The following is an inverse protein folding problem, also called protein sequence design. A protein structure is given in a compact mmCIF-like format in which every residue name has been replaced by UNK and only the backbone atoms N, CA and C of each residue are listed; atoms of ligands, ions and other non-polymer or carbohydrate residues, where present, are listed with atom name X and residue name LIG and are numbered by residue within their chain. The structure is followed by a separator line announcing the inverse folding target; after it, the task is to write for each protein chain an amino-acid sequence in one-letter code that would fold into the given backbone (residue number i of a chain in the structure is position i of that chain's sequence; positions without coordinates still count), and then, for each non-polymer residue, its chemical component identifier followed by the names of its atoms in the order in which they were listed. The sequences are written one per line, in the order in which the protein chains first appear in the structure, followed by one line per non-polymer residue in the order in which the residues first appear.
data_IF_554630858840
#
_entry.id   IF_554630858840
#
_cell.length_a   1.000
_cell.length_b   1.000
_cell.length_c   1.000
_cell.angle_alpha   90.00
_cell.angle_beta   90.00
_cell.angle_gamma   90.00
#
_symmetry.space_group_name_H-M   'P 1'
#
loop_
_entity.id
_entity.type
_entity.pdbx_description
1 polymer ?
#
# COMPACT_ATOMS: atom_id res chain seq x y z
N UNK A 1 -25.64 -29.26 -25.83
CA UNK A 1 -24.82 -29.61 -27.06
C UNK A 1 -23.40 -29.16 -26.30
N UNK A 2 -22.34 -30.26 -26.11
CA UNK A 2 -21.26 -29.87 -25.92
C UNK A 2 -20.11 -29.59 -27.32
N UNK A 3 -19.97 -27.75 -27.25
CA UNK A 3 -19.01 -28.17 -28.56
C UNK A 3 -17.94 -28.05 -28.18
N UNK A 4 -17.16 -28.36 -28.88
CA UNK A 4 -16.13 -29.15 -28.74
C UNK A 4 -15.05 -27.78 -28.38
N UNK A 5 -14.43 -27.69 -27.25
CA UNK A 5 -13.75 -26.45 -26.96
C UNK A 5 -12.10 -26.46 -27.32
N UNK A 6 -11.44 -27.54 -28.18
CA UNK A 6 -10.34 -27.65 -28.65
C UNK A 6 -9.71 -27.18 -30.09
N UNK A 7 -11.03 -26.89 -31.38
CA UNK A 7 -10.46 -26.03 -32.22
C UNK A 7 -10.07 -24.87 -31.48
N UNK A 8 -10.73 -24.27 -30.64
CA UNK A 8 -10.98 -22.89 -30.46
C UNK A 8 -9.48 -22.52 -29.83
N UNK A 9 -8.53 -23.71 -28.84
CA UNK A 9 -7.63 -22.98 -28.18
C UNK A 9 -6.30 -23.50 -29.21
N UNK A 10 -6.80 -23.99 -30.04
CA UNK A 10 -5.24 -23.70 -31.30
C UNK A 10 -5.53 -22.53 -31.97
N UNK A 11 -6.27 -21.78 -32.23
CA UNK A 11 -6.57 -20.59 -32.64
C UNK A 11 -5.75 -19.54 -32.06
N UNK A 12 -5.78 -19.68 -30.70
CA UNK A 12 -5.74 -18.84 -29.19
C UNK A 12 -3.58 -19.03 -29.47
N UNK A 13 -2.80 -20.28 -29.63
CA UNK A 13 -1.31 -20.54 -29.62
C UNK A 13 -0.65 -19.70 -31.29
N UNK A 14 -1.87 -19.34 -32.35
CA UNK A 14 -1.30 -19.24 -33.38
C UNK A 14 -1.11 -17.89 -33.50
N UNK A 15 -2.27 -16.93 -32.48
CA UNK A 15 -2.29 -15.13 -32.09
C UNK A 15 -1.20 -14.85 -31.07
N UNK A 16 -0.72 -15.92 -30.22
CA UNK A 16 0.71 -15.48 -29.17
C UNK A 16 1.63 -15.60 -30.47
N UNK A 17 2.03 -16.18 -31.17
CA UNK A 17 3.54 -16.65 -31.82
C UNK A 17 3.85 -15.37 -33.07
N UNK A 18 2.25 -14.70 -33.18
CA UNK A 18 2.80 -13.04 -34.14
C UNK A 18 3.02 -12.66 -33.14
N UNK A 19 2.37 -12.05 -32.05
CA UNK A 19 2.56 -10.90 -31.48
C UNK A 19 3.96 -10.67 -30.70
N UNK A 20 4.51 -11.93 -30.23
CA UNK A 20 6.46 -12.22 -30.23
C UNK A 20 7.01 -11.72 -31.12
N UNK A 21 6.68 -11.31 -32.27
CA UNK A 21 7.50 -10.87 -33.90
C UNK A 21 7.52 -9.70 -33.69
N UNK A 22 6.50 -8.79 -33.59
CA UNK A 22 6.85 -7.68 -33.21
C UNK A 22 7.08 -6.85 -32.29
N UNK A 23 7.78 -7.73 -30.93
CA UNK A 23 8.11 -6.92 -29.97
C UNK A 23 9.59 -6.49 -30.15
N UNK A 24 10.32 -6.93 -31.30
CA UNK A 24 11.72 -7.27 -31.49
C UNK A 24 12.58 -6.09 -31.83
N UNK A 25 11.39 -4.74 -32.25
CA UNK A 25 12.07 -3.60 -32.72
C UNK A 25 12.05 -2.99 -31.90
N UNK A 26 13.68 -2.52 -31.69
CA UNK A 26 13.77 -0.96 -31.16
C UNK A 26 14.40 0.09 -31.23
N UNK A 27 13.00 1.65 -30.22
CA UNK A 27 13.81 2.77 -30.75
C UNK A 27 14.11 3.05 -29.68
N UNK A 28 15.13 3.81 -29.80
CA UNK A 28 16.27 4.66 -29.20
C UNK A 28 15.71 6.05 -28.83
N UNK A 29 15.86 6.86 -27.12
CA UNK A 29 15.87 8.44 -27.16
C UNK A 29 16.93 8.85 -25.83
N UNK A 30 17.30 9.33 -26.11
CA UNK A 30 19.13 10.52 -25.58
C UNK A 30 18.19 11.33 -24.59
N UNK A 31 19.19 11.91 -23.77
CA UNK A 31 19.15 12.60 -22.93
C UNK A 31 19.89 14.26 -22.87
N UNK A 32 19.57 15.12 -22.00
CA UNK A 32 20.48 15.97 -22.27
C UNK A 32 20.11 16.65 -21.05
N UNK A 33 21.33 17.29 -20.14
CA UNK A 33 22.08 17.15 -18.89
C UNK A 33 21.28 18.74 -18.05
N UNK A 34 21.74 18.99 -16.98
CA UNK A 34 22.04 19.53 -15.72
C UNK A 34 22.15 21.49 -15.87
N UNK A 35 21.47 21.94 -15.16
CA UNK A 35 22.32 23.28 -14.27
C UNK A 35 21.98 23.54 -13.28
N UNK A 36 23.10 23.84 -12.75
CA UNK A 36 23.53 24.05 -11.20
C UNK A 36 23.21 25.78 -10.93
N UNK A 37 22.68 26.32 -9.99
CA UNK A 37 22.88 27.25 -9.40
C UNK A 37 22.53 27.32 -8.17
N UNK A 38 23.47 27.62 -7.24
CA UNK A 38 23.48 28.33 -5.41
C UNK A 38 22.79 29.61 -5.17
N UNK A 39 22.12 29.60 -4.32
CA UNK A 39 21.51 30.79 -3.50
C UNK A 39 21.12 30.36 -2.33
N UNK A 40 21.85 30.63 -1.60
CA UNK A 40 21.70 30.71 -0.14
C UNK A 40 20.44 31.38 0.77
N UNK A 41 19.39 30.95 1.68
CA UNK A 41 18.71 31.28 2.83
C UNK A 41 18.66 30.40 3.82
N UNK A 42 19.48 30.40 4.81
CA UNK A 42 19.16 30.03 5.91
C UNK A 42 18.07 30.76 6.53
N UNK A 43 17.00 30.11 6.93
CA UNK A 43 16.22 30.06 7.91
C UNK A 43 16.04 29.00 8.76
N UNK A 44 16.82 28.96 9.76
CA UNK A 44 16.64 28.47 10.88
C UNK A 44 15.32 28.43 11.64
N UNK A 45 14.03 27.31 11.19
CA UNK A 45 13.14 26.97 11.70
C UNK A 45 12.96 26.82 13.03
N UNK A 46 11.81 27.16 13.89
CA UNK A 46 12.08 26.79 15.69
C UNK A 46 12.69 25.45 15.76
N UNK A 47 13.33 25.25 16.88
CA UNK A 47 13.62 24.13 17.39
C UNK A 47 12.94 22.87 17.27
N UNK A 48 12.29 22.16 15.85
CA UNK A 48 11.67 21.00 15.79
C UNK A 48 12.01 20.02 16.86
N UNK A 49 13.13 19.77 17.81
CA UNK A 49 13.19 18.74 18.69
C UNK A 49 12.24 18.80 19.70
N UNK A 50 12.27 16.97 19.43
CA UNK A 50 11.03 16.29 20.32
C UNK A 50 11.75 16.38 22.15
N UNK A 51 10.32 17.14 22.62
CA UNK A 51 10.73 16.98 24.08
C UNK A 51 9.68 16.17 24.61
N UNK A 52 10.08 15.59 25.45
CA UNK A 52 9.54 14.85 26.74
C UNK A 52 8.94 15.73 28.06
N UNK A 53 7.70 15.18 28.61
CA UNK A 53 7.48 15.64 29.74
C UNK A 53 8.30 15.11 30.71
N UNK A 54 8.57 16.01 31.86
CA UNK A 54 9.91 15.57 33.14
C UNK A 54 9.38 14.41 33.08
N UNK A 55 8.67 14.03 33.78
CA UNK A 55 7.74 12.58 34.34
C UNK A 55 8.60 11.49 33.22
N UNK A 56 8.40 11.80 32.00
CA UNK A 56 9.05 10.71 31.02
C UNK A 56 10.46 10.43 30.84
N UNK A 57 10.94 12.30 30.71
CA UNK A 57 12.65 12.17 31.18
C UNK A 57 13.23 11.40 31.52
N UNK A 58 13.21 11.75 32.91
CA UNK A 58 13.18 10.84 34.24
C UNK A 58 13.03 9.17 33.86
N UNK A 59 12.11 8.91 33.44
CA UNK A 59 12.18 7.55 33.23
C UNK A 59 13.17 7.38 32.09
N UNK A 60 13.61 7.72 30.81
CA UNK A 60 14.53 7.42 30.08
C UNK A 60 15.32 7.48 30.42
N UNK A 61 15.96 8.84 31.45
CA UNK A 61 17.31 8.56 32.07
C UNK A 61 17.74 7.31 32.83
N UNK A 62 16.36 7.19 33.63
CA UNK A 62 16.80 5.57 34.23
C UNK A 62 16.48 4.41 33.76
N UNK A 63 16.28 4.42 32.79
CA UNK A 63 16.09 3.48 31.67
C UNK A 63 15.22 2.23 32.01
N UNK A 64 14.14 2.71 32.44
CA UNK A 64 12.86 2.49 33.14
C UNK A 64 12.34 1.56 32.04
N UNK A 65 11.98 -0.31 32.85
CA UNK A 65 11.85 -1.20 32.13
C UNK A 65 10.26 -1.34 31.38
N UNK A 66 9.52 -0.34 32.25
CA UNK A 66 8.22 0.04 31.43
C UNK A 66 7.82 0.58 30.45
N UNK A 67 8.89 1.18 30.17
CA UNK A 67 8.86 1.76 28.55
C UNK A 67 9.04 0.67 27.64
N UNK A 68 9.53 -0.51 27.83
CA UNK A 68 10.03 -1.68 26.96
C UNK A 68 8.97 -2.72 27.50
N UNK A 69 8.15 -2.66 28.47
CA UNK A 69 7.01 -3.69 28.80
C UNK A 69 6.08 -3.55 27.70
N UNK A 70 5.96 -5.32 27.01
CA UNK A 70 5.00 -5.45 26.67
C UNK A 70 3.50 -5.24 27.06
N UNK A 71 3.25 -5.50 28.19
CA UNK A 71 1.94 -4.96 28.91
C UNK A 71 1.93 -3.23 28.97
N UNK A 72 0.57 -2.48 29.00
CA UNK A 72 0.31 -1.36 28.86
C UNK A 72 0.72 -0.85 29.99
N UNK A 73 1.60 0.04 30.03
CA UNK A 73 2.21 0.87 31.24
C UNK A 73 1.87 2.40 31.04
N UNK A 74 1.89 3.13 32.48
CA UNK A 74 1.87 4.46 31.86
C UNK A 74 2.60 5.26 31.79
N UNK A 75 4.22 4.91 31.57
CA UNK A 75 5.06 5.37 30.92
C UNK A 75 5.21 4.83 29.36
N UNK A 76 4.98 3.99 28.73
CA UNK A 76 4.90 3.71 27.78
C UNK A 76 3.58 4.28 27.05
N UNK A 77 2.56 4.49 27.04
CA UNK A 77 1.92 5.22 26.93
C UNK A 77 1.86 6.67 27.04
N UNK A 78 2.39 7.18 27.89
CA UNK A 78 3.13 9.03 27.48
C UNK A 78 4.24 8.64 26.72
N UNK A 79 5.08 7.96 26.18
CA UNK A 79 6.25 7.85 25.11
C UNK A 79 5.43 7.67 24.12
N UNK A 80 4.26 7.24 23.74
CA UNK A 80 3.31 7.03 22.59
C UNK A 80 2.70 8.14 22.56
N UNK A 81 2.02 9.29 23.54
CA UNK A 81 1.55 10.28 23.56
C UNK A 81 2.38 11.62 23.30
N UNK A 82 3.74 11.88 23.55
CA UNK A 82 4.54 12.94 23.41
C UNK A 82 5.30 12.41 22.29
N UNK A 83 5.28 11.31 21.48
CA UNK A 83 5.46 10.78 19.92
C UNK A 83 4.26 11.92 19.32
N UNK A 84 3.17 11.04 19.43
CA UNK A 84 2.26 11.56 19.10
C UNK A 84 1.24 13.30 19.16
N UNK A 85 1.81 14.18 19.91
CA UNK A 85 1.79 15.47 20.24
C UNK A 85 2.82 15.71 18.92
N UNK A 86 4.19 15.25 18.91
CA UNK A 86 5.15 16.23 18.07
C UNK A 86 4.77 15.56 17.14
N UNK A 87 4.30 14.72 16.26
CA UNK A 87 3.79 14.84 14.87
C UNK A 87 3.03 15.30 14.24
N UNK A 88 1.90 15.31 15.14
CA UNK A 88 0.10 15.77 15.13
C UNK A 88 0.55 17.20 14.48
N UNK A 89 1.67 18.42 15.30
CA UNK A 89 1.81 19.45 14.51
C UNK A 89 2.21 19.09 13.24
N UNK A 90 2.91 18.26 12.73
CA UNK A 90 3.28 18.43 11.30
C UNK A 90 2.06 18.00 10.28
N UNK A 91 1.71 16.88 11.00
CA UNK A 91 0.33 16.27 10.15
C UNK A 91 -0.75 15.11 11.13
N UNK A 92 -1.72 15.42 10.96
CA UNK A 92 -2.91 14.04 11.30
C UNK A 92 -2.74 13.17 10.33
N UNK A 93 -1.57 12.75 8.87
CA UNK A 93 -1.95 11.83 8.04
C UNK A 93 0.12 11.47 8.06
N UNK A 94 0.36 11.21 8.79
CA UNK A 94 1.46 10.98 8.53
C UNK A 94 1.85 10.09 7.53
N UNK A 95 3.35 10.11 6.43
CA UNK A 95 3.85 8.93 5.77
C UNK A 95 4.18 8.30 6.45
N UNK A 96 4.19 6.71 6.01
CA UNK A 96 5.64 5.62 6.27
C UNK A 96 6.78 6.03 6.58
N UNK A 97 7.13 7.01 6.16
CA UNK A 97 8.68 7.59 6.16
C UNK A 97 8.72 8.40 7.29
N UNK A 98 7.55 9.55 7.61
CA UNK A 98 7.86 10.50 8.37
C UNK A 98 7.75 9.79 9.95
N UNK A 99 7.24 8.58 10.28
CA UNK A 99 6.97 7.84 10.92
C UNK A 99 8.48 7.05 11.62
N UNK A 100 9.06 6.74 10.64
CA UNK A 100 10.23 5.79 10.55
C UNK A 100 11.16 7.03 10.59
N UNK A 101 11.65 8.05 10.40
CA UNK A 101 12.41 9.03 10.51
C UNK A 101 12.61 9.04 12.17
N UNK A 102 10.90 9.59 12.49
CA UNK A 102 10.61 10.24 14.22
C UNK A 102 11.12 8.75 14.79
N UNK A 103 11.00 8.09 14.53
CA UNK A 103 11.71 7.07 15.54
C UNK A 103 12.66 6.66 15.60
N UNK A 104 13.08 6.26 14.26
CA UNK A 104 14.73 5.92 14.16
C UNK A 104 15.63 7.25 14.76
N UNK A 105 15.11 8.55 14.80
CA UNK A 105 15.77 9.39 15.56
C UNK A 105 15.83 8.98 17.16
N UNK A 106 14.27 9.32 17.59
CA UNK A 106 14.37 8.86 18.98
C UNK A 106 15.23 7.12 19.47
N UNK A 107 15.20 6.36 18.30
CA UNK A 107 16.12 5.47 18.99
C UNK A 107 17.60 5.93 18.79
N UNK A 108 17.78 6.60 17.83
CA UNK A 108 19.46 7.36 18.21
C UNK A 108 19.70 7.91 19.33
N UNK A 109 18.91 8.52 19.60
CA UNK A 109 19.44 9.71 20.93
C UNK A 109 19.14 9.14 22.09
N UNK A 110 18.52 7.56 22.11
CA UNK A 110 17.70 6.79 23.68
C UNK A 110 17.89 4.73 22.56
N UNK A 111 19.13 4.93 22.85
CA UNK A 111 19.06 3.16 22.09
C UNK A 111 18.82 2.04 22.79
N UNK A 112 18.66 2.23 24.48
CA UNK A 112 18.45 1.48 25.32
C UNK A 112 16.53 1.30 25.12
N UNK A 113 15.71 2.20 24.32
CA UNK A 113 14.61 1.78 23.87
C UNK A 113 14.16 1.17 23.14
N UNK A 114 15.37 0.37 21.99
CA UNK A 114 14.98 -0.09 21.37
C UNK A 114 14.87 -1.87 21.11
N UNK A 115 13.88 -2.51 20.50
CA UNK A 115 13.24 -3.40 20.48
C UNK A 115 14.50 -4.42 20.22
N UNK A 116 14.42 -5.56 20.80
CA UNK A 116 15.24 -7.19 20.40
C UNK A 116 14.92 -7.75 18.99
N UNK A 117 13.80 -7.28 18.32
CA UNK A 117 13.40 -8.31 17.18
C UNK A 117 12.75 -6.96 16.28
N UNK A 118 13.51 -7.14 15.26
CA UNK A 118 12.86 -6.57 13.99
C UNK A 118 13.72 -5.49 13.90
N UNK A 119 13.30 -4.51 13.39
CA UNK A 119 14.06 -3.14 12.78
C UNK A 119 14.06 -2.28 14.31
N UNK A 120 13.97 -2.57 15.21
CA UNK A 120 14.10 -2.11 16.70
C UNK A 120 13.10 -1.07 17.31
N UNK A 121 12.26 -0.77 16.52
CA UNK A 121 11.14 -0.04 16.84
C UNK A 121 9.92 -0.40 16.35
N UNK A 122 9.57 -1.53 15.90
CA UNK A 122 8.45 -1.83 15.14
C UNK A 122 7.06 -1.88 16.19
N UNK A 123 7.25 -2.57 17.11
CA UNK A 123 6.40 -2.31 18.38
C UNK A 123 5.43 -0.91 18.62
N UNK A 124 6.48 0.01 18.77
CA UNK A 124 6.29 1.51 18.68
C UNK A 124 5.69 2.45 17.68
N UNK A 125 6.15 1.66 16.22
CA UNK A 125 5.45 2.16 15.26
C UNK A 125 4.05 1.96 14.65
N UNK A 126 3.85 0.27 15.47
CA UNK A 126 2.39 -0.45 15.37
C UNK A 126 1.35 0.82 16.33
N UNK A 127 2.32 1.13 17.74
CA UNK A 127 1.51 1.83 18.72
C UNK A 127 0.96 3.26 18.36
N UNK A 128 2.22 3.82 18.14
CA UNK A 128 2.16 5.13 17.50
C UNK A 128 0.93 4.92 15.83
N UNK A 129 0.78 4.31 14.90
CA UNK A 129 -0.06 4.27 13.90
C UNK A 129 -1.34 4.50 15.00
N UNK A 130 -1.38 3.31 15.64
CA UNK A 130 -2.89 2.63 16.52
C UNK A 130 -3.16 3.98 16.79
N UNK A 131 -2.06 4.65 17.89
CA UNK A 131 -2.52 6.24 18.42
C UNK A 131 -3.32 7.29 17.19
N UNK A 132 -2.74 7.04 16.58
CA UNK A 132 -3.13 8.11 15.17
C UNK A 132 -3.99 8.11 14.57
N UNK A 133 -4.73 6.58 14.51
CA UNK A 133 -5.93 5.78 13.84
C UNK A 133 -7.13 6.39 15.21
N UNK A 134 -6.73 6.50 16.27
CA UNK A 134 -7.97 6.17 17.70
C UNK A 134 -8.20 7.84 17.50
N UNK A 135 -7.34 8.84 17.49
CA UNK A 135 -7.54 10.00 17.80
C UNK A 135 -7.90 10.84 16.51
N UNK A 136 -8.02 10.11 15.17
CA UNK A 136 -8.75 10.45 14.25
C UNK A 136 -10.54 10.01 14.07
N UNK A 137 -10.60 9.16 14.45
CA UNK A 137 -11.84 8.80 14.72
C UNK A 137 -12.67 9.61 14.94
N UNK A 138 -12.97 10.29 16.08
CA UNK A 138 -13.56 11.69 16.52
C UNK A 138 -13.55 12.79 15.90
N UNK A 139 -12.84 12.69 14.62
CA UNK A 139 -12.55 13.97 13.57
C UNK A 139 -13.04 13.51 12.04
N UNK A 140 -13.79 12.92 11.99
CA UNK A 140 -14.74 12.11 11.22
C UNK A 140 -15.62 13.58 10.35
N UNK A 141 -16.24 14.55 11.14
CA UNK A 141 -16.86 15.95 10.79
C UNK A 141 -16.17 16.98 10.32
N UNK A 142 -14.62 16.87 10.17
CA UNK A 142 -13.51 17.54 9.88
C UNK A 142 -13.37 17.57 8.55
N UNK A 143 -13.70 18.59 7.96
CA UNK A 143 -13.98 18.72 6.06
C UNK A 143 -12.30 18.23 5.42
N UNK A 144 -11.41 18.71 6.70
CA UNK A 144 -9.83 18.53 5.85
C UNK A 144 -9.57 17.33 6.57
N UNK A 145 -9.78 16.36 7.08
CA UNK A 145 -9.55 14.74 7.39
C UNK A 145 -10.53 14.41 7.01
N UNK A 146 -12.10 14.51 6.19
CA UNK A 146 -12.11 13.93 5.22
C UNK A 146 -11.88 14.15 3.66
N UNK A 147 -10.82 15.39 2.93
CA UNK A 147 -10.34 15.46 2.34
C UNK A 147 -8.79 14.36 2.19
N UNK A 148 -8.55 14.40 3.47
CA UNK A 148 -7.01 13.10 3.70
C UNK A 148 -7.42 11.96 2.94
N UNK A 149 -8.85 11.65 4.02
CA UNK A 149 -9.14 10.38 4.28
C UNK A 149 -9.45 9.92 2.41
N UNK A 150 -10.33 10.53 1.76
CA UNK A 150 -10.56 10.68 0.17
C UNK A 150 -9.26 10.31 -0.23
N UNK A 151 -7.96 11.35 -0.62
CA UNK A 151 -7.02 11.25 -1.10
C UNK A 151 -6.35 9.66 -0.30
N UNK A 152 -6.21 9.06 0.63
CA UNK A 152 -5.53 8.02 0.60
C UNK A 152 -6.37 6.81 0.69
N UNK A 153 -8.06 6.87 0.60
CA UNK A 153 -8.77 6.03 0.05
C UNK A 153 -9.10 5.89 -1.43
N UNK A 154 -8.87 6.84 -1.96
CA UNK A 154 -8.23 6.29 -3.31
C UNK A 154 -6.71 5.58 -3.73
N UNK A 155 -5.66 5.68 -2.53
CA UNK A 155 -4.81 4.75 -2.64
C UNK A 155 -4.81 3.57 -1.93
N UNK A 156 -5.81 3.31 -1.22
CA UNK A 156 -6.47 1.75 -0.81
C UNK A 156 -7.47 1.42 -1.85
N UNK A 157 -7.07 0.75 -2.70
CA UNK A 157 -8.32 -0.27 -2.96
C UNK A 157 -9.10 -0.64 -1.89
N UNK A 158 -10.50 -0.15 -1.95
CA UNK A 158 -11.26 -1.29 -1.05
C UNK A 158 -10.93 -2.79 -1.11
N UNK A 159 -10.53 -3.57 -0.07
CA UNK A 159 -10.19 -5.06 0.27
C UNK A 159 -11.71 -5.41 0.50
N UNK A 160 -12.71 -5.82 -0.51
CA UNK A 160 -14.00 -5.95 -1.02
C UNK A 160 -14.53 -6.78 0.07
N UNK A 161 -14.66 -6.17 1.40
CA UNK A 161 -15.48 -6.83 3.00
C UNK A 161 -16.87 -7.74 1.68
N UNK A 162 -16.91 -9.16 1.65
CA UNK A 162 -18.43 -9.69 0.76
C UNK A 162 -19.35 -9.14 1.43
N UNK A 163 -19.99 -8.34 0.91
CA UNK A 163 -21.53 -7.95 1.71
C UNK A 163 -22.24 -6.82 0.73
N UNK A 164 -23.17 -7.38 -0.39
CA UNK A 164 -24.12 -7.17 -0.92
C UNK A 164 -23.39 -6.61 -1.97
N UNK A 165 -23.50 -7.29 -3.31
CA UNK A 165 -23.77 -6.63 -4.21
C UNK A 165 -24.62 -5.54 -4.67
N UNK A 166 -24.69 -4.37 -5.04
CA UNK A 166 -25.40 -3.29 -6.27
C UNK A 166 -24.98 -3.65 -7.26
N UNK A 167 -25.42 -4.09 -8.48
CA UNK A 167 -25.13 -4.28 -9.27
C UNK A 167 -24.81 -3.31 -10.09
N UNK A 168 -24.09 -2.12 -10.66
CA UNK A 168 -23.75 -1.20 -11.28
C UNK A 168 -22.83 -0.21 -10.85
N UNK A 169 -21.40 -0.96 -11.17
CA UNK A 169 -19.80 0.18 -11.44
C UNK A 169 -19.12 -0.69 -12.06
N UNK A 170 -19.53 -0.88 -13.38
CA UNK A 170 -18.20 -1.60 -13.73
C UNK A 170 -17.63 -0.55 -15.03
N UNK A 171 -16.41 0.04 -13.83
CA UNK A 171 -15.65 1.51 -14.87
C UNK A 171 -14.16 1.58 -13.72
N UNK A 172 -13.18 0.38 -14.11
CA UNK A 172 -12.18 0.82 -13.62
C UNK A 172 -11.07 -0.66 -14.59
N UNK A 173 -10.85 -0.56 -15.65
CA UNK A 173 -10.43 -1.57 -16.43
C UNK A 173 -9.01 -2.31 -15.25
N UNK A 174 -8.93 -3.57 -15.03
CA UNK A 174 -8.07 -4.19 -14.84
C UNK A 174 -6.55 -4.06 -15.61
N UNK A 175 -5.56 -3.04 -14.71
CA UNK A 175 -4.00 -2.99 -15.74
C UNK A 175 -3.95 -4.46 -16.46
N UNK A 176 -3.21 -4.21 -17.75
CA UNK A 176 -2.76 -5.50 -18.71
C UNK A 176 -1.56 -6.19 -17.72
N UNK A 177 -1.05 -5.96 -16.39
CA UNK A 177 0.03 -7.01 -15.83
C UNK A 177 -1.31 -7.58 -14.53
N UNK A 178 -1.82 -6.95 -14.23
CA UNK A 178 -3.09 -7.85 -13.36
C UNK A 178 -3.72 -8.39 -14.11
N UNK A 179 -4.63 -8.21 -15.60
CA UNK A 179 -5.34 -9.28 -16.14
C UNK A 179 -3.92 -10.61 -16.76
N UNK A 180 -3.15 -10.17 -16.81
CA UNK A 180 -1.92 -11.13 -17.32
C UNK A 180 -1.80 -12.16 -15.99
N UNK A 181 -1.68 -11.55 -14.87
CA UNK A 181 -1.48 -12.52 -13.27
C UNK A 181 -2.93 -13.50 -12.98
N UNK A 182 -4.24 -12.64 -13.38
CA UNK A 182 -5.00 -13.57 -13.35
C UNK A 182 -5.23 -14.99 -14.12
N UNK A 183 -5.09 -14.29 -15.50
CA UNK A 183 -4.45 -15.77 -16.57
C UNK A 183 -3.70 -16.42 -16.37
N UNK A 184 -2.47 -15.92 -15.76
CA UNK A 184 -1.65 -16.88 -15.00
C UNK A 184 -2.12 -18.00 -14.28
N UNK A 185 -2.65 -17.60 -12.78
CA UNK A 185 -3.38 -18.02 -12.08
C UNK A 185 -4.55 -19.23 -12.25
N UNK A 186 -4.94 -18.60 -13.37
CA UNK A 186 -6.51 -19.43 -14.16
C UNK A 186 -5.82 -20.71 -14.41
N UNK A 187 -4.62 -20.42 -15.54
CA UNK A 187 -4.27 -21.55 -16.29
C UNK A 187 -3.60 -22.55 -15.22
N UNK A 188 -2.87 -22.06 -13.94
CA UNK A 188 -2.07 -22.87 -13.08
C UNK A 188 -3.11 -23.66 -11.98
N UNK A 189 -4.37 -23.27 -12.27
CA UNK A 189 -5.01 -23.82 -10.66
C UNK A 189 -6.19 -24.63 -11.83
N UNK A 190 -6.31 -24.38 -13.40
CA UNK A 190 -7.07 -25.35 -14.31
C UNK A 190 -5.94 -26.80 -14.59
N UNK A 191 -4.93 -27.07 -14.31
CA UNK A 191 -3.80 -27.97 -14.95
C UNK A 191 -3.72 -28.51 -13.37
N UNK A 192 -4.57 -28.54 -12.24
CA UNK A 192 -4.63 -29.03 -11.31
C UNK A 192 -5.11 -30.67 -11.41
N UNK A 193 -4.99 -31.35 -10.53
CA UNK A 193 -5.86 -33.04 -10.45
C UNK A 193 -7.35 -32.47 -10.02
N UNK A 194 -7.04 -31.64 -9.03
CA UNK A 194 -8.40 -30.86 -8.34
C UNK A 194 -8.22 -29.57 -7.98
N UNK A 195 -8.90 -28.75 -9.19
CA UNK A 195 -9.10 -27.56 -9.30
C UNK A 195 -9.82 -26.82 -8.17
N UNK A 196 -9.61 -25.56 -7.51
CA UNK A 196 -10.12 -24.70 -6.71
C UNK A 196 -11.50 -24.15 -7.46
N UNK A 197 -12.64 -24.41 -7.46
CA UNK A 197 -13.68 -23.95 -8.05
C UNK A 197 -14.17 -22.50 -7.72
N UNK A 198 -13.43 -22.35 -6.39
CA UNK A 198 -14.23 -20.86 -5.96
C UNK A 198 -12.83 -19.73 -6.67
N UNK A 199 -11.98 -20.28 -6.49
CA UNK A 199 -10.53 -19.75 -7.14
C UNK A 199 -10.68 -19.06 -8.38
N UNK A 200 -11.44 -19.89 -9.11
CA UNK A 200 -11.54 -19.94 -10.69
C UNK A 200 -12.50 -18.80 -10.88
N UNK A 201 -13.70 -19.10 -10.20
CA UNK A 201 -14.65 -18.17 -9.97
C UNK A 201 -14.52 -16.54 -9.85
N UNK A 202 -13.92 -16.67 -9.14
CA UNK A 202 -12.96 -15.33 -8.21
C UNK A 202 -12.61 -14.19 -9.51
N UNK A 203 -11.63 -15.51 -9.91
CA UNK A 203 -10.59 -14.51 -11.05
C UNK A 203 -11.36 -14.54 -12.23
N UNK A 204 -12.45 -15.60 -12.68
CA UNK A 204 -13.27 -15.17 -14.12
C UNK A 204 -14.04 -13.80 -14.01
N UNK A 205 -14.19 -13.55 -12.66
CA UNK A 205 -15.14 -12.28 -12.67
C UNK A 205 -14.39 -11.20 -12.70
N UNK A 206 -12.88 -11.44 -12.70
CA UNK A 206 -12.57 -9.79 -12.38
C UNK A 206 -12.19 -9.40 -13.93
N UNK A 207 -11.74 -10.55 -14.70
CA UNK A 207 -11.40 -10.55 -16.20
C UNK A 207 -12.56 -10.38 -16.94
N UNK A 208 -13.53 -11.02 -16.58
CA UNK A 208 -15.39 -10.74 -17.25
C UNK A 208 -14.85 -9.63 -18.55
N UNK A 209 -14.86 -8.56 -18.37
CA UNK A 209 -14.81 -7.10 -19.16
C UNK A 209 -13.96 -7.36 -20.41
N UNK A 210 -12.47 -7.73 -20.07
CA UNK A 210 -11.55 -8.18 -20.63
C UNK A 210 -11.91 -9.31 -21.95
N UNK A 211 -12.50 -10.69 -21.63
CA UNK A 211 -13.17 -11.63 -21.76
C UNK A 211 -14.30 -11.31 -22.58
N UNK A 212 -15.08 -10.58 -22.53
CA UNK A 212 -16.18 -10.10 -22.91
C UNK A 212 -15.54 -9.20 -24.16
N UNK A 213 -14.42 -8.15 -24.63
CA UNK A 213 -13.82 -7.46 -25.21
C UNK A 213 -13.28 -8.44 -26.25
N UNK A 214 -12.57 -9.07 -25.32
CA UNK A 214 -11.44 -10.49 -26.53
C UNK A 214 -12.66 -10.86 -26.91
N UNK A 215 -13.80 -11.40 -26.97
CA UNK A 215 -14.77 -12.09 -28.09
C UNK A 215 -15.17 -11.35 -28.98
N UNK A 216 -15.59 -9.75 -28.39
CA UNK A 216 -16.00 -8.93 -29.40
C UNK A 216 -14.88 -8.68 -30.72
N UNK A 217 -13.82 -8.73 -30.26
CA UNK A 217 -12.87 -7.61 -31.19
C UNK A 217 -12.22 -8.84 -32.03
N UNK A 218 -12.27 -9.93 -31.68
CA UNK A 218 -11.50 -11.33 -31.97
C UNK A 218 -13.10 -11.75 -33.07
N UNK A 219 -14.38 -11.87 -32.82
CA UNK A 219 -15.10 -11.84 -33.83
C UNK A 219 -15.43 -10.71 -34.83
N UNK A 220 -14.58 -9.53 -34.44
CA UNK A 220 -14.70 -8.35 -35.96
C UNK A 220 -13.71 -9.19 -36.94
N UNK A 221 -12.25 -9.61 -36.42
CA UNK A 221 -11.52 -10.29 -37.33
C UNK A 221 -11.85 -11.53 -38.53
N UNK A 222 -13.10 -11.67 -38.53
CA UNK A 222 -13.09 -12.62 -39.28
C UNK A 222 -14.67 -12.42 -40.13
N UNK A 223 -15.13 -10.98 -40.09
CA UNK A 223 -15.84 -10.35 -41.63
C UNK A 223 -14.52 -9.65 -42.30
#
# INVERSE_FOLDING_TARGET
MSERLFPVIRKQSLFLTQLEKLKSTPMSRENPPRNIDNSSQAQSGPDTSLVFPTVLRMAIDRRDSDLKSASKTKLRSLLIQSLFDHLSKKTMYPTHLQYIELLSNVIMDYPYLRESIGSGYDALLESLRNKFKKERQPLVANNEIQRLKERWARRKRPLQTAEAYPSTMVDAGEDERSIREHLRVIKEETEKLRPNLELLKERMALIKIYRRHFVLTTDLDYL
#
